data_IF_323031442058
#
_entry.id   IF_323031442058
#
_cell.length_a   1.000
_cell.length_b   1.000
_cell.length_c   1.000
_cell.angle_alpha   90.00
_cell.angle_beta   90.00
_cell.angle_gamma   90.00
#
_symmetry.space_group_name_H-M   'P 1'
#
loop_
_entity.id
_entity.type
_entity.pdbx_description
1 polymer ?
#
# COMPACT_ATOMS: atom_id res chain seq x y z
N UNK A 1 9.45 -16.24 -11.11
CA UNK A 1 10.47 -16.42 -11.97
C UNK A 1 11.41 -17.77 -11.04
N UNK A 2 11.36 -18.94 -11.34
CA UNK A 2 11.93 -20.10 -10.52
C UNK A 2 12.56 -20.30 -9.11
N UNK A 3 12.39 -21.56 -8.58
CA UNK A 3 13.33 -22.23 -8.29
C UNK A 3 12.89 -22.34 -6.19
N UNK A 4 12.68 -23.84 -6.10
CA UNK A 4 13.06 -24.06 -5.00
C UNK A 4 12.21 -23.97 -3.58
N UNK A 5 11.25 -24.70 -2.56
CA UNK A 5 12.10 -25.95 -1.48
C UNK A 5 10.94 -26.52 -1.32
N UNK A 6 11.14 -27.99 -1.34
CA UNK A 6 11.67 -28.67 -0.49
C UNK A 6 10.86 -29.11 0.89
N UNK A 7 10.96 -30.03 1.60
CA UNK A 7 10.57 -30.63 3.01
C UNK A 7 9.87 -29.67 3.78
N UNK A 8 8.24 -30.12 3.98
CA UNK A 8 8.15 -31.68 4.93
C UNK A 8 8.87 -31.41 5.77
N UNK A 9 7.76 -31.37 7.32
CA UNK A 9 8.56 -31.42 8.83
C UNK A 9 8.24 -30.49 9.84
N UNK A 10 8.32 -29.61 10.60
CA UNK A 10 7.92 -30.25 11.38
C UNK A 10 7.11 -29.46 12.70
N UNK A 11 6.33 -30.43 13.67
CA UNK A 11 5.13 -29.94 14.68
C UNK A 11 4.44 -28.71 14.79
N UNK A 12 3.15 -28.95 15.72
CA UNK A 12 2.73 -30.07 16.49
C UNK A 12 1.62 -29.95 17.14
N UNK A 13 0.63 -31.10 17.67
CA UNK A 13 -0.09 -31.52 18.74
C UNK A 13 -0.92 -32.69 18.58
N UNK A 14 0.07 -33.21 20.09
CA UNK A 14 -1.08 -34.15 20.11
C UNK A 14 -2.52 -34.14 20.69
N UNK A 15 -3.27 -35.45 20.60
CA UNK A 15 -4.63 -35.34 21.47
C UNK A 15 -4.05 -37.08 20.99
N UNK A 16 -4.72 -37.72 22.38
CA UNK A 16 -4.28 -39.63 22.15
C UNK A 16 -5.62 -40.00 22.01
N UNK A 17 -5.30 -41.16 21.43
CA UNK A 17 -6.23 -42.71 21.39
C UNK A 17 -7.68 -42.84 22.52
N UNK A 18 -8.25 -43.41 21.82
CA UNK A 18 -9.40 -44.24 22.16
C UNK A 18 -9.96 -45.29 21.48
N UNK A 19 -9.90 -46.51 21.20
CA UNK A 19 -10.83 -47.71 20.72
C UNK A 19 -11.77 -47.91 19.77
N UNK A 20 -12.28 -49.37 19.33
CA UNK A 20 -12.85 -49.56 18.33
C UNK A 20 -14.17 -50.17 18.53
N UNK A 21 -14.92 -50.71 17.28
CA UNK A 21 -16.64 -51.47 17.30
C UNK A 21 -17.27 -50.25 16.72
N UNK A 22 -17.85 -50.46 15.72
CA UNK A 22 -18.98 -51.61 14.83
C UNK A 22 -19.28 -51.52 13.09
N UNK A 23 -18.78 -52.37 12.42
CA UNK A 23 -19.57 -52.37 11.47
C UNK A 23 -21.20 -52.94 11.13
N UNK A 24 -21.82 -53.19 10.38
CA UNK A 24 -21.32 -52.68 8.56
C UNK A 24 -22.64 -51.68 7.97
N UNK A 25 -22.55 -51.04 6.88
CA UNK A 25 -22.62 -51.54 5.32
C UNK A 25 -23.31 -49.99 4.82
N UNK A 26 -22.74 -50.17 3.51
CA UNK A 26 -22.66 -50.91 2.44
C UNK A 26 -21.87 -49.95 1.29
N UNK A 27 -21.48 -51.03 0.21
CA UNK A 27 -20.71 -50.84 -1.23
C UNK A 27 -19.99 -49.20 -1.85
N UNK A 28 -19.17 -49.16 -2.07
CA UNK A 28 -18.78 -49.41 -3.31
C UNK A 28 -17.67 -49.67 -4.44
N UNK A 29 -18.08 -50.60 -5.19
CA UNK A 29 -16.95 -51.49 -6.04
C UNK A 29 -15.87 -50.58 -6.73
N UNK A 30 -14.78 -50.82 -6.28
CA UNK A 30 -13.53 -50.33 -7.11
C UNK A 30 -13.19 -51.08 -8.61
N UNK A 31 -13.38 -50.58 -9.78
CA UNK A 31 -13.08 -51.55 -10.95
C UNK A 31 -12.26 -51.28 -11.65
N UNK A 32 -11.04 -51.61 -11.83
CA UNK A 32 -9.97 -50.95 -12.50
C UNK A 32 -10.14 -51.18 -13.92
N UNK A 33 -9.88 -50.14 -14.91
CA UNK A 33 -9.20 -50.39 -15.89
C UNK A 33 -7.99 -49.99 -16.61
N UNK A 34 -7.13 -50.68 -16.41
CA UNK A 34 -5.79 -50.41 -17.44
C UNK A 34 -5.89 -50.77 -18.88
N UNK A 35 -5.73 -49.72 -19.87
CA UNK A 35 -5.18 -49.44 -21.31
C UNK A 35 -4.41 -48.78 -21.53
N UNK A 36 -3.14 -49.27 -22.05
CA UNK A 36 -1.95 -48.67 -22.76
C UNK A 36 -2.58 -47.77 -23.94
N UNK A 37 -1.78 -46.68 -24.43
CA UNK A 37 -1.65 -46.48 -26.18
C UNK A 37 -2.40 -45.44 -26.30
N UNK A 38 -1.64 -44.28 -26.64
CA UNK A 38 -1.57 -43.16 -27.98
C UNK A 38 -1.33 -42.15 -27.35
N UNK A 39 -0.04 -42.19 -27.79
CA UNK A 39 0.70 -41.02 -27.52
C UNK A 39 0.26 -39.91 -28.82
N UNK A 40 -0.65 -38.81 -28.68
CA UNK A 40 -0.73 -37.84 -29.09
C UNK A 40 -0.61 -36.73 -28.75
N UNK A 41 0.10 -35.96 -29.54
CA UNK A 41 0.73 -34.61 -29.05
C UNK A 41 -0.53 -33.77 -29.31
N UNK A 42 -1.09 -33.43 -28.52
CA UNK A 42 -2.26 -31.78 -28.78
C UNK A 42 -1.52 -30.96 -28.51
N UNK A 43 -0.93 -30.51 -28.92
CA UNK A 43 -0.78 -29.20 -29.77
C UNK A 43 -1.94 -27.64 -28.35
N UNK A 44 -1.90 -28.21 -27.14
CA UNK A 44 -3.18 -27.60 -26.36
C UNK A 44 -2.70 -25.34 -26.82
N UNK A 45 -3.50 -24.73 -27.33
CA UNK A 45 -3.14 -23.18 -27.81
C UNK A 45 -3.50 -23.07 -25.92
N UNK A 46 -3.11 -21.86 -25.85
CA UNK A 46 -3.01 -21.10 -25.22
C UNK A 46 -4.31 -20.90 -24.83
N UNK A 47 -5.07 -20.30 -25.45
CA UNK A 47 -6.31 -20.35 -25.90
C UNK A 47 -7.35 -21.19 -25.24
N UNK A 48 -7.11 -22.88 -26.03
CA UNK A 48 -7.45 -23.71 -24.92
C UNK A 48 -7.12 -24.11 -23.84
N UNK A 49 -5.97 -23.83 -23.12
CA UNK A 49 -5.32 -23.68 -21.51
C UNK A 49 -6.49 -22.52 -20.53
N UNK A 50 -6.73 -21.70 -21.52
CA UNK A 50 -7.94 -20.50 -21.19
C UNK A 50 -9.30 -20.92 -20.88
N UNK A 51 -9.58 -21.27 -22.09
CA UNK A 51 -10.98 -22.08 -21.97
C UNK A 51 -11.01 -23.11 -20.89
N UNK A 52 -10.59 -24.34 -20.97
CA UNK A 52 -10.24 -25.37 -19.88
C UNK A 52 -10.21 -24.34 -18.44
N UNK A 53 -9.17 -23.41 -18.28
CA UNK A 53 -9.39 -22.73 -16.89
C UNK A 53 -10.85 -21.87 -16.16
N UNK A 54 -11.53 -21.20 -17.74
CA UNK A 54 -12.80 -20.67 -17.18
C UNK A 54 -13.92 -21.69 -17.68
N UNK A 55 -13.53 -22.98 -17.87
CA UNK A 55 -14.88 -24.11 -17.43
C UNK A 55 -14.80 -24.46 -16.08
N UNK A 56 -13.28 -24.80 -16.01
CA UNK A 56 -12.66 -25.39 -14.41
C UNK A 56 -13.35 -24.72 -13.42
N UNK A 57 -13.33 -22.87 -13.51
CA UNK A 57 -13.88 -22.49 -12.61
C UNK A 57 -15.17 -22.39 -12.59
N UNK A 58 -15.79 -22.63 -14.01
CA UNK A 58 -17.35 -22.66 -13.81
C UNK A 58 -18.16 -23.80 -13.06
N UNK A 59 -17.63 -24.95 -13.00
CA UNK A 59 -18.35 -26.05 -12.41
C UNK A 59 -17.26 -26.56 -11.33
N UNK A 60 -16.83 -26.26 -10.40
CA UNK A 60 -16.31 -26.12 -9.43
C UNK A 60 -17.41 -24.84 -8.80
N UNK A 61 -18.18 -25.38 -8.11
CA UNK A 61 -19.56 -24.65 -6.85
C UNK A 61 -18.28 -24.15 -5.55
N UNK A 62 -16.87 -23.89 -6.50
CA UNK A 62 -16.19 -23.17 -4.74
C UNK A 62 -17.17 -21.84 -4.93
N UNK A 63 -17.51 -21.68 -3.65
CA UNK A 63 -18.29 -20.44 -2.76
C UNK A 63 -17.09 -19.61 -3.36
N UNK A 64 -17.18 -18.58 -3.96
CA UNK A 64 -16.41 -17.54 -4.37
C UNK A 64 -15.81 -17.37 -2.83
N UNK A 65 -13.98 -17.96 -3.21
CA UNK A 65 -13.76 -16.93 -1.82
C UNK A 65 -13.16 -15.62 -2.37
N UNK A 66 -14.00 -14.91 -1.44
CA UNK A 66 -14.17 -13.54 -1.79
C UNK A 66 -13.03 -12.85 -1.84
N UNK A 67 -12.68 -12.59 -3.66
CA UNK A 67 -11.77 -11.71 -3.65
C UNK A 67 -11.63 -10.80 -2.89
N UNK A 68 -10.34 -10.75 -1.92
CA UNK A 68 -10.25 -9.56 -1.35
C UNK A 68 -10.44 -8.00 -1.84
N UNK A 69 -10.77 -7.14 -0.87
CA UNK A 69 -11.19 -6.22 -2.30
C UNK A 69 -9.84 -5.58 -2.58
N UNK A 70 -8.52 -6.04 -2.52
CA UNK A 70 -7.10 -5.91 -3.12
C UNK A 70 -7.20 -6.99 -4.55
N UNK A 71 -7.61 -7.75 -4.05
CA UNK A 71 -7.84 -8.76 -5.71
C UNK A 71 -8.77 -8.19 -6.19
N UNK A 72 -10.06 -8.07 -5.86
CA UNK A 72 -10.54 -7.55 -6.93
C UNK A 72 -10.36 -6.35 -7.59
N UNK A 73 -9.35 -5.25 -6.96
CA UNK A 73 -8.84 -4.55 -7.34
C UNK A 73 -7.66 -4.72 -8.56
N UNK A 74 -6.90 -5.26 -8.11
CA UNK A 74 -6.09 -5.82 -9.24
C UNK A 74 -6.45 -6.58 -10.30
N UNK A 75 -7.61 -7.08 -10.21
CA UNK A 75 -8.24 -7.88 -11.30
C UNK A 75 -8.49 -6.53 -12.21
N UNK A 76 -9.61 -5.43 -11.52
CA UNK A 76 -10.16 -4.80 -12.14
C UNK A 76 -8.68 -3.48 -13.10
N UNK A 77 -7.71 -3.53 -12.76
CA UNK A 77 -6.98 -2.45 -13.14
C UNK A 77 -6.52 -3.48 -14.08
N UNK A 78 -5.96 -4.83 -13.93
CA UNK A 78 -5.57 -5.35 -15.27
C UNK A 78 -6.63 -5.58 -16.24
N UNK A 79 -7.67 -5.59 -16.46
CA UNK A 79 -9.01 -5.58 -16.93
C UNK A 79 -9.64 -4.63 -17.66
N UNK A 80 -9.42 -3.52 -17.28
CA UNK A 80 -9.39 -2.09 -17.40
C UNK A 80 -8.68 -1.21 -17.32
N UNK A 81 -7.28 -1.15 -18.18
CA UNK A 81 -6.11 -0.25 -18.13
C UNK A 81 -6.45 0.77 -18.72
N UNK A 82 -7.62 1.31 -18.92
CA UNK A 82 -7.58 3.19 -19.04
C UNK A 82 -9.10 3.50 -17.79
N UNK A 83 -9.18 2.49 -16.62
CA UNK A 83 -9.86 3.14 -16.00
C UNK A 83 -8.93 3.96 -15.26
N UNK A 84 -9.09 5.37 -14.73
CA UNK A 84 -8.86 5.79 -13.89
C UNK A 84 -8.33 5.29 -13.03
N UNK A 85 -6.42 5.51 -12.41
CA UNK A 85 -6.01 4.89 -11.23
C UNK A 85 -6.82 5.42 -10.11
N UNK A 86 -7.68 5.06 -9.12
CA UNK A 86 -8.60 5.33 -7.85
C UNK A 86 -10.19 5.20 -8.13
N UNK A 87 -10.91 5.03 -8.96
CA UNK A 87 -12.39 4.97 -9.24
C UNK A 87 -12.47 3.29 -8.91
N UNK A 88 -12.33 2.38 -7.86
CA UNK A 88 -12.16 0.97 -7.41
C UNK A 88 -12.75 1.11 -6.31
N UNK A 89 -14.48 1.14 -6.82
CA UNK A 89 -15.51 1.22 -5.58
C UNK A 89 -14.90 -0.34 -4.65
N UNK A 90 -15.29 0.37 -3.70
CA UNK A 90 -15.03 -0.03 -1.85
C UNK A 90 -13.15 -0.82 -1.54
N UNK A 91 -12.06 0.09 -2.56
CA UNK A 91 -10.89 -0.17 -1.58
C UNK A 91 -10.51 1.16 -1.24
N UNK A 92 -11.05 2.51 -1.93
CA UNK A 92 -11.00 3.72 -0.85
C UNK A 92 -12.05 3.86 -0.31
N UNK A 93 -12.33 3.27 1.14
CA UNK A 93 -12.94 3.63 2.07
C UNK A 93 -11.62 4.10 3.38
N UNK A 94 -11.39 5.38 2.48
CA UNK A 94 -10.74 5.81 3.96
C UNK A 94 -11.15 6.16 4.79
N UNK A 95 -10.89 5.20 5.95
CA UNK A 95 -11.31 5.09 7.57
C UNK A 95 -10.99 6.33 7.48
N UNK A 96 -11.56 7.12 7.77
CA UNK A 96 -11.35 8.74 8.63
C UNK A 96 -9.96 8.85 9.37
N UNK A 97 -9.01 8.84 9.09
CA UNK A 97 -7.77 9.17 10.22
C UNK A 97 -8.20 10.00 11.36
N UNK A 98 -8.25 10.04 12.03
CA UNK A 98 -8.49 10.78 13.57
C UNK A 98 -7.18 10.37 14.47
N UNK A 99 -6.82 11.47 15.02
CA UNK A 99 -6.10 11.91 15.73
C UNK A 99 -6.29 11.46 17.50
N UNK A 100 -5.57 10.85 18.39
CA UNK A 100 -6.06 10.23 19.98
C UNK A 100 -5.85 11.29 20.55
N UNK A 101 -6.91 12.85 20.74
CA UNK A 101 -6.73 13.58 22.08
C UNK A 101 -7.18 13.54 23.02
N UNK A 102 -7.70 12.27 23.10
CA UNK A 102 -7.72 11.97 25.19
C UNK A 102 -7.00 12.02 25.94
N UNK A 103 -5.32 12.15 25.63
CA UNK A 103 -4.84 12.57 26.88
C UNK A 103 -4.23 13.58 26.82
N UNK A 104 -5.23 15.08 26.40
CA UNK A 104 -5.34 16.65 26.56
C UNK A 104 -6.26 16.99 27.50
N UNK A 105 -6.06 17.73 28.32
CA UNK A 105 -6.72 18.91 28.99
C UNK A 105 -7.74 19.76 28.00
N UNK A 106 -9.03 19.45 28.39
CA UNK A 106 -9.97 19.66 27.21
C UNK A 106 -10.08 21.24 26.96
N UNK A 107 -9.66 22.22 28.17
CA UNK A 107 -10.10 23.65 27.88
C UNK A 107 -8.32 24.16 27.16
N UNK A 108 -7.55 23.76 27.75
CA UNK A 108 -6.11 23.93 26.77
C UNK A 108 -6.55 22.81 25.12
N UNK A 109 -6.93 21.65 25.25
CA UNK A 109 -7.00 21.38 23.97
C UNK A 109 -7.99 22.39 22.74
N UNK A 110 -8.72 22.95 23.22
CA UNK A 110 -9.53 23.78 22.84
C UNK A 110 -8.78 25.39 22.76
N UNK A 111 -8.55 25.88 23.45
CA UNK A 111 -7.45 26.92 22.97
C UNK A 111 -6.51 26.62 22.19
N UNK A 112 -5.37 25.77 22.05
CA UNK A 112 -4.73 25.20 21.59
C UNK A 112 -5.10 24.93 19.69
N UNK A 113 -6.45 24.09 19.64
CA UNK A 113 -7.24 24.21 18.17
C UNK A 113 -7.55 25.36 17.82
N UNK A 114 -7.98 26.20 18.43
CA UNK A 114 -8.32 27.54 18.17
C UNK A 114 -7.17 28.41 17.49
N UNK A 115 -6.03 28.47 18.36
CA UNK A 115 -4.90 28.85 17.47
C UNK A 115 -4.17 28.48 16.77
N UNK A 116 -4.27 27.20 16.13
CA UNK A 116 -4.11 26.48 14.87
C UNK A 116 -4.89 26.75 14.00
N UNK A 117 -6.29 26.80 13.97
CA UNK A 117 -7.35 27.25 13.24
C UNK A 117 -7.03 28.55 12.76
N UNK A 118 -6.73 29.48 13.33
CA UNK A 118 -6.17 30.76 13.08
C UNK A 118 -4.87 30.47 12.49
N UNK A 119 -4.07 30.05 13.16
CA UNK A 119 -3.02 29.78 11.86
C UNK A 119 -2.70 29.60 10.17
N UNK A 120 -3.85 28.42 10.15
CA UNK A 120 -3.61 27.88 8.85
C UNK A 120 -4.40 28.99 8.47
N UNK A 121 -5.54 29.89 8.68
CA UNK A 121 -6.39 31.07 7.69
C UNK A 121 -5.33 31.89 7.98
N UNK A 122 -4.53 32.32 8.89
CA UNK A 122 -2.79 33.42 8.40
C UNK A 122 -2.22 32.85 7.30
N UNK A 123 -2.01 31.43 7.23
CA UNK A 123 -0.99 30.90 6.31
C UNK A 123 -1.60 30.81 4.91
N UNK A 124 -3.10 30.72 4.41
CA UNK A 124 -3.46 30.61 3.63
C UNK A 124 -4.08 32.21 2.86
N UNK A 125 -3.97 33.28 3.91
CA UNK A 125 -4.10 34.75 3.92
C UNK A 125 -2.51 35.05 3.18
N UNK A 126 -1.41 34.09 3.43
CA UNK A 126 0.04 34.62 2.92
C UNK A 126 0.65 34.86 4.17
N UNK A 127 0.15 35.22 5.07
CA UNK A 127 0.58 35.66 6.45
C UNK A 127 1.56 34.84 6.99
N UNK A 128 2.56 34.42 6.63
CA UNK A 128 3.37 33.29 7.01
C UNK A 128 3.73 33.18 8.45
N UNK A 129 4.31 34.45 8.41
CA UNK A 129 5.24 35.42 9.87
C UNK A 129 3.97 34.95 11.07
N UNK A 130 2.78 35.18 11.21
CA UNK A 130 1.62 35.18 11.86
C UNK A 130 1.51 34.15 12.34
N UNK A 131 1.37 33.14 11.45
CA UNK A 131 0.96 31.48 11.59
C UNK A 131 1.71 30.78 12.17
N UNK A 132 3.27 31.21 11.87
CA UNK A 132 4.01 30.63 12.87
C UNK A 132 4.28 31.24 14.24
N UNK A 133 3.65 32.54 14.43
CA UNK A 133 3.63 32.68 15.49
C UNK A 133 2.83 32.09 16.51
N UNK A 134 0.89 31.99 15.95
CA UNK A 134 -0.03 31.26 16.13
C UNK A 134 0.94 29.60 17.02
N UNK A 135 0.92 28.86 15.72
CA UNK A 135 1.44 27.49 15.91
C UNK A 135 2.63 27.44 17.26
N UNK A 136 3.47 28.14 17.17
CA UNK A 136 4.52 28.67 18.16
C UNK A 136 3.73 28.43 19.36
N UNK A 137 2.84 29.76 19.47
CA UNK A 137 1.85 29.88 20.69
C UNK A 137 1.38 28.48 21.12
N UNK A 138 0.88 27.82 20.41
CA UNK A 138 0.02 26.49 20.65
C UNK A 138 0.96 25.48 20.65
N UNK A 139 1.74 25.19 20.26
CA UNK A 139 3.16 24.15 21.18
C UNK A 139 3.75 24.69 22.44
N UNK A 140 3.51 25.81 22.79
CA UNK A 140 4.07 26.39 24.10
C UNK A 140 2.82 25.78 25.00
N UNK A 141 1.94 25.97 24.93
CA UNK A 141 0.50 25.29 25.58
C UNK A 141 0.38 23.84 25.50
N UNK A 142 0.94 23.38 24.53
CA UNK A 142 0.56 22.41 24.37
C UNK A 142 2.17 21.49 23.63
N UNK A 143 2.86 21.14 24.32
CA UNK A 143 4.39 21.03 23.51
C UNK A 143 4.02 19.33 23.24
N UNK A 144 3.04 18.75 23.42
CA UNK A 144 3.34 16.76 23.33
C UNK A 144 1.96 16.73 22.37
N UNK A 145 1.36 17.95 21.63
CA UNK A 145 0.24 17.92 21.05
C UNK A 145 1.16 17.93 19.13
N UNK A 146 1.22 16.92 18.56
CA UNK A 146 1.76 17.03 17.37
C UNK A 146 1.53 17.51 15.78
N UNK A 147 0.44 17.85 16.06
CA UNK A 147 -0.62 18.66 14.66
C UNK A 147 -0.03 20.03 14.82
N UNK A 148 0.65 20.54 15.72
CA UNK A 148 0.90 22.31 16.07
C UNK A 148 2.27 22.39 15.11
N UNK A 149 3.17 21.02 15.41
CA UNK A 149 4.38 20.92 14.96
C UNK A 149 4.30 20.57 13.28
N UNK A 150 3.50 19.77 12.76
CA UNK A 150 2.86 19.58 11.53
C UNK A 150 2.52 20.93 10.75
N UNK A 151 1.64 21.57 11.57
CA UNK A 151 1.63 22.75 11.06
C UNK A 151 2.47 24.00 10.60
N UNK A 152 2.96 24.12 11.52
CA UNK A 152 4.16 24.89 11.78
C UNK A 152 5.51 24.43 10.68
N UNK A 153 5.44 23.33 10.60
CA UNK A 153 6.50 22.72 9.41
C UNK A 153 6.23 22.61 7.72
N UNK A 154 4.46 23.34 8.13
CA UNK A 154 3.53 23.24 6.55
C UNK A 154 4.32 25.31 5.86
N UNK A 155 3.75 25.57 7.07
CA UNK A 155 4.17 27.20 7.14
C UNK A 155 6.05 27.61 7.19
N UNK A 156 6.73 27.08 7.67
CA UNK A 156 8.07 27.18 7.19
C UNK A 156 8.70 26.34 6.17
N UNK A 157 7.80 25.91 5.47
CA UNK A 157 8.17 25.05 4.04
C UNK A 157 7.92 26.22 3.16
N UNK A 158 6.42 26.81 3.51
CA UNK A 158 6.00 27.97 2.51
C UNK A 158 7.00 29.32 2.92
N UNK A 159 7.98 29.12 3.16
CA UNK A 159 8.62 30.06 3.87
C UNK A 159 9.94 29.56 3.20
N UNK A 160 10.43 28.71 3.27
CA UNK A 160 11.55 28.04 2.31
C UNK A 160 12.60 27.73 3.59
N UNK A 161 12.42 27.55 4.94
CA UNK A 161 12.72 27.02 6.03
C UNK A 161 12.78 25.65 5.59
N UNK A 162 13.48 25.01 4.97
CA UNK A 162 13.38 23.51 4.43
C UNK A 162 13.72 22.82 6.24
N UNK A 163 15.15 22.76 7.11
CA UNK A 163 15.71 22.22 7.55
C UNK A 163 15.00 22.85 9.17
N UNK A 164 13.93 23.74 9.32
CA UNK A 164 13.18 23.97 10.57
C UNK A 164 11.88 23.01 10.24
N UNK A 165 11.53 23.41 9.12
CA UNK A 165 10.11 21.75 8.45
C UNK A 165 10.25 20.68 8.93
N UNK A 166 11.56 20.23 8.29
CA UNK A 166 11.99 18.58 8.65
C UNK A 166 12.06 18.59 10.17
N UNK A 167 12.90 19.37 10.86
CA UNK A 167 12.70 18.82 12.41
C UNK A 167 11.49 18.88 13.29
N UNK A 168 10.64 19.67 12.79
CA UNK A 168 8.96 20.13 13.19
C UNK A 168 8.31 18.72 12.97
N UNK A 169 8.65 18.29 11.14
CA UNK A 169 8.11 16.86 11.22
C UNK A 169 8.38 15.75 11.97
N UNK A 170 9.86 15.17 12.32
CA UNK A 170 9.98 14.72 12.77
C UNK A 170 9.88 14.70 14.17
N UNK A 171 9.41 15.89 15.25
CA UNK A 171 8.78 15.92 16.13
C UNK A 171 7.32 15.69 16.14
N UNK A 172 6.87 15.95 14.75
CA UNK A 172 5.29 15.60 14.96
C UNK A 172 4.64 14.14 14.68
N UNK A 173 6.02 13.44 13.80
CA UNK A 173 6.26 11.83 13.90
C UNK A 173 6.42 11.19 14.83
N UNK A 174 7.12 11.45 15.96
CA UNK A 174 7.38 11.07 17.37
C UNK A 174 6.57 11.20 18.52
N UNK A 175 5.55 12.54 17.95
CA UNK A 175 4.55 12.52 19.09
C UNK A 175 2.91 11.76 18.64
N UNK A 176 2.95 11.88 17.34
CA UNK A 176 2.25 11.10 16.68
C UNK A 176 2.24 9.56 16.39
N UNK A 177 3.28 8.72 16.99
CA UNK A 177 4.15 7.37 17.11
C UNK A 177 3.93 6.89 15.30
N UNK A 178 4.14 8.13 15.02
CA UNK A 178 3.77 8.03 13.13
C UNK A 178 2.23 6.62 12.92
N UNK A 179 1.80 7.05 13.37
CA UNK A 179 0.33 6.71 13.40
C UNK A 179 -0.69 8.32 13.26
N UNK A 180 -2.23 8.02 13.02
CA UNK A 180 -3.29 8.71 12.89
C UNK A 180 -3.14 10.14 11.57
N UNK A 181 -3.80 10.97 12.20
CA UNK A 181 -4.33 11.79 11.08
C UNK A 181 -2.61 12.23 10.64
N UNK A 182 -2.38 12.97 12.09
CA UNK A 182 -1.39 13.74 11.66
C UNK A 182 0.23 13.27 11.56
N UNK A 183 0.54 11.94 11.96
CA UNK A 183 1.84 11.42 11.66
C UNK A 183 1.61 11.07 10.14
N UNK A 184 0.32 10.58 10.00
CA UNK A 184 -0.15 9.72 8.18
C UNK A 184 0.59 11.63 7.19
N UNK A 185 0.08 12.92 7.91
CA UNK A 185 0.11 14.05 7.26
C UNK A 185 1.54 14.48 7.28
N UNK A 186 2.31 13.90 8.32
CA UNK A 186 3.59 14.52 8.90
C UNK A 186 4.85 13.39 7.86
N UNK A 187 4.33 12.66 7.73
CA UNK A 187 5.27 11.31 7.02
C UNK A 187 4.81 12.03 5.84
N UNK A 188 4.01 12.18 4.74
CA UNK A 188 3.91 12.62 3.52
C UNK A 188 4.49 13.58 3.14
N UNK A 189 4.50 14.78 4.10
CA UNK A 189 5.17 16.28 4.30
C UNK A 189 6.65 16.08 3.67
N UNK A 190 7.36 15.12 4.93
CA UNK A 190 8.09 14.40 5.12
C UNK A 190 9.28 14.63 4.08
N UNK A 191 8.32 13.04 3.75
CA UNK A 191 8.62 12.54 1.94
C UNK A 191 8.90 13.45 0.81
N UNK A 192 7.97 14.58 0.89
CA UNK A 192 7.84 15.44 -0.38
C UNK A 192 9.28 16.38 -0.05
N UNK A 193 9.96 16.60 1.07
CA UNK A 193 10.84 17.30 1.65
C UNK A 193 12.15 16.21 0.86
N UNK A 194 12.18 15.33 1.66
CA UNK A 194 13.21 14.43 1.40
C UNK A 194 13.48 13.95 -0.02
N UNK A 195 12.08 14.09 -0.73
CA UNK A 195 12.65 13.91 -2.33
C UNK A 195 13.03 14.98 -3.12
N UNK A 196 12.35 16.39 -3.08
CA UNK A 196 13.08 17.57 -2.96
C UNK A 196 14.60 17.39 -2.95
N UNK A 197 14.96 17.06 -1.52
CA UNK A 197 16.81 16.97 -1.05
C UNK A 197 17.43 15.81 -1.97
N UNK A 198 16.55 15.42 -2.77
CA UNK A 198 17.30 13.93 -3.12
C UNK A 198 17.39 13.21 -2.64
N UNK A 199 16.91 12.39 -1.42
CA UNK A 199 17.12 11.48 -0.51
C UNK A 199 15.85 10.28 -0.72
N UNK A 200 16.00 9.77 -1.60
CA UNK A 200 14.93 9.55 -2.25
C UNK A 200 14.93 7.77 -1.96
N UNK A 201 15.50 7.61 -0.78
CA UNK A 201 15.41 6.05 0.11
C UNK A 201 14.59 6.22 1.04
N UNK A 202 14.92 7.62 1.67
CA UNK A 202 14.45 8.13 3.18
C UNK A 202 12.57 8.59 2.60
N UNK A 203 12.63 9.22 1.60
CA UNK A 203 11.46 9.40 0.91
C UNK A 203 10.25 8.10 0.23
N UNK A 204 10.49 7.45 -0.07
CA UNK A 204 10.03 6.64 -0.14
C UNK A 204 9.94 5.35 1.01
N UNK A 205 10.57 5.15 1.78
CA UNK A 205 10.35 4.64 3.53
C UNK A 205 9.11 5.33 4.14
N UNK A 206 9.36 7.28 3.82
CA UNK A 206 7.91 7.85 4.36
C UNK A 206 6.74 7.46 3.81
N UNK A 207 6.84 7.56 2.43
CA UNK A 207 5.97 7.33 2.19
C UNK A 207 5.04 5.87 1.84
N UNK A 208 6.09 4.54 1.81
CA UNK A 208 5.67 3.30 2.14
C UNK A 208 4.76 3.77 3.70
N UNK A 209 5.28 4.60 4.43
CA UNK A 209 4.64 4.21 6.00
C UNK A 209 3.38 4.60 5.87
N UNK A 210 3.55 6.03 5.14
CA UNK A 210 1.81 6.54 5.22
C UNK A 210 0.92 6.29 4.34
N UNK A 211 1.71 4.88 2.91
CA UNK A 211 0.65 4.45 2.35
C UNK A 211 -0.13 3.05 3.32
N UNK A 212 0.84 2.55 4.22
CA UNK A 212 0.10 1.73 5.16
C UNK A 212 -0.67 2.30 5.94
N UNK A 213 -0.79 3.65 6.45
CA UNK A 213 -2.22 4.15 7.41
C UNK A 213 -3.38 4.74 6.41
N UNK A 214 -3.07 4.45 4.85
CA UNK A 214 -4.42 4.33 3.84
C UNK A 214 -4.13 5.75 2.98
N UNK A 215 -3.18 6.46 3.04
CA UNK A 215 -2.64 7.75 2.13
C UNK A 215 -2.17 7.69 0.99
N UNK A 216 -3.17 7.33 -0.22
CA UNK A 216 -3.65 7.11 -1.57
C UNK A 216 -2.50 7.96 -2.38
N UNK A 217 -2.01 9.45 -1.80
CA UNK A 217 -0.92 10.13 -2.12
C UNK A 217 -0.15 9.65 -2.24
N UNK A 218 0.67 9.21 -1.06
CA UNK A 218 2.03 8.70 -0.06
C UNK A 218 2.12 6.58 -1.16
N UNK A 219 0.75 6.23 -1.44
CA UNK A 219 0.71 4.97 -2.02
C UNK A 219 1.16 5.21 -3.68
N UNK A 220 0.97 6.00 -4.03
CA UNK A 220 1.16 6.40 -5.85
C UNK A 220 2.66 7.01 -5.55
N UNK A 221 3.04 7.87 -4.62
CA UNK A 221 4.67 8.28 -5.04
C UNK A 221 5.89 7.01 -4.13
N UNK A 222 5.40 6.38 -3.30
CA UNK A 222 6.13 4.56 -3.17
C UNK A 222 6.31 4.31 -4.46
N UNK A 223 5.09 3.80 -5.03
CA UNK A 223 5.29 3.35 -6.50
C UNK A 223 6.43 4.18 -7.55
N UNK A 224 6.41 5.30 -7.53
CA UNK A 224 6.89 6.26 -8.30
C UNK A 224 8.87 6.12 -8.19
N UNK A 225 8.75 5.77 -6.78
CA UNK A 225 10.03 5.85 -6.07
C UNK A 225 10.29 4.48 -6.03
N UNK A 226 10.10 3.09 -6.34
CA UNK A 226 10.13 1.91 -6.90
C UNK A 226 11.22 2.03 -7.40
N UNK A 227 12.42 1.61 -7.62
CA UNK A 227 13.57 1.34 -8.15
C UNK A 227 13.49 0.26 -9.09
N UNK A 228 12.48 -0.75 -8.33
CA UNK A 228 12.50 -1.68 -9.83
C UNK A 228 11.13 -1.64 -10.81
N UNK A 229 10.09 -0.94 -10.24
CA UNK A 229 9.39 -0.23 -11.11
C UNK A 229 9.55 0.77 -12.58
N UNK A 230 10.99 1.41 -12.13
CA UNK A 230 11.76 1.94 -13.47
C UNK A 230 12.41 1.09 -14.31
N UNK A 231 13.19 -0.07 -13.15
CA UNK A 231 14.17 -1.05 -14.20
C UNK A 231 12.96 -1.82 -15.24
N UNK A 232 11.67 -2.48 -14.65
CA UNK A 232 11.23 -3.07 -15.46
C UNK A 232 10.03 -2.34 -16.40
N UNK A 233 9.97 -1.23 -16.32
CA UNK A 233 9.51 0.30 -17.44
C UNK A 233 10.75 0.23 -18.21
N UNK A 234 11.95 0.26 -17.98
CA UNK A 234 13.07 0.14 -19.31
C UNK A 234 13.21 -0.73 -19.93
N UNK A 235 12.68 -1.93 -19.37
CA UNK A 235 13.11 -3.35 -19.84
C UNK A 235 12.38 -3.73 -20.83
N UNK A 236 10.76 -3.30 -20.96
CA UNK A 236 9.41 -3.74 -21.25
C UNK A 236 9.74 -2.61 -22.51
N UNK A 237 10.59 -1.65 -22.29
CA UNK A 237 10.46 -0.42 -23.69
C UNK A 237 11.61 -1.20 -24.52
N UNK A 238 12.81 -1.36 -24.00
CA UNK A 238 13.86 -1.74 -24.71
C UNK A 238 13.13 -3.20 -25.51
N UNK A 239 12.63 -3.98 -24.61
CA UNK A 239 11.75 -5.35 -25.89
C UNK A 239 10.96 -5.00 -26.82
N UNK A 240 10.06 -4.43 -26.29
CA UNK A 240 8.95 -3.50 -27.29
C UNK A 240 9.81 -2.56 -28.63
N UNK A 241 10.58 -2.11 -28.27
CA UNK A 241 11.63 -1.17 -29.31
C UNK A 241 12.41 -1.95 -30.38
N UNK A 242 12.71 -3.69 -29.74
CA UNK A 242 13.55 -4.57 -30.12
C UNK A 242 12.53 -5.07 -31.53
N UNK A 243 11.10 -4.99 -31.26
CA UNK A 243 10.01 -6.45 -31.68
C UNK A 243 9.34 -4.77 -32.82
N UNK A 244 9.88 -3.78 -32.17
CA UNK A 244 8.69 -3.21 -33.28
C UNK A 244 10.29 -2.40 -34.50
N UNK A 245 11.54 -2.69 -34.44
CA UNK A 245 12.43 -2.03 -35.09
C UNK A 245 13.63 -3.37 -35.05
N UNK A 246 13.07 -4.31 -36.08
CA UNK A 246 13.57 -5.86 -35.64
C UNK A 246 15.05 -5.55 -36.61
N UNK A 247 15.60 -4.96 -37.83
CA UNK A 247 16.46 -4.81 -38.00
C UNK A 247 17.50 -3.48 -37.73
N UNK A 248 17.71 -2.89 -36.79
CA UNK A 248 18.36 -2.22 -36.52
C UNK A 248 19.67 -2.48 -35.46
N UNK A 249 19.47 -3.97 -35.03
CA UNK A 249 20.43 -4.45 -34.41
C UNK A 249 21.95 -5.02 -34.72
N UNK A 250 21.65 -5.08 -36.17
CA UNK A 250 22.82 -5.58 -36.64
C UNK A 250 24.24 -5.04 -37.33
N UNK A 251 23.83 -3.10 -36.88
CA UNK A 251 24.90 -2.31 -37.44
C UNK A 251 25.74 -2.04 -36.26
N UNK A 252 26.98 -3.16 -35.39
CA UNK A 252 27.84 -2.16 -34.88
C UNK A 252 28.89 -3.54 -34.72
#
# INVERSE_FOLDING_TARGET
MFCLITHRWVQCRHISKSSPASSPSSHWLMQKSTEAGLIGRLYFSFKDFLLFLCRFFSLLHIPAVMASANDRAVLQAIFNPTSPFGDIPGINREEELTDDDSGFDTELLKQVKELEMRGVSAAEAGDLQGALQLFSQAIQILPERASAYNNRAQALRLQGDTTGALQDLDRAIVLSGGDGRTGCQALVQRGLLRRLGSQMDEARADFEKAASLGSEFARQQAVVLNPYAALCNKMLSEVINKLRNPNMSEAQ
#
